data_IF_423880611660
#
_entry.id   IF_423880611660
#
_cell.length_a   1.000
_cell.length_b   1.000
_cell.length_c   1.000
_cell.angle_alpha   90.00
_cell.angle_beta   90.00
_cell.angle_gamma   90.00
#
_symmetry.space_group_name_H-M   'P 1'
#
loop_
_entity.id
_entity.type
_entity.pdbx_description
1 polymer ?
#
# COMPACT_ATOMS: atom_id res chain seq x y z
N UNK A 1 2.63 -80.80 -3.92
CA UNK A 1 1.78 -80.07 -2.72
C UNK A 1 2.78 -79.29 -1.81
N UNK A 2 3.16 -78.21 -1.57
CA UNK A 2 4.15 -77.50 -0.45
C UNK A 2 3.03 -77.36 0.64
N UNK A 3 3.44 -77.36 1.55
CA UNK A 3 2.69 -76.57 2.95
C UNK A 3 3.05 -75.31 3.43
N UNK A 4 2.34 -74.31 3.56
CA UNK A 4 2.66 -73.22 3.74
C UNK A 4 3.82 -72.86 5.26
N UNK A 5 4.08 -72.34 5.20
CA UNK A 5 5.60 -71.90 6.08
C UNK A 5 5.00 -71.58 7.15
N UNK A 6 5.46 -71.65 8.95
CA UNK A 6 4.82 -71.25 9.76
C UNK A 6 4.79 -69.77 9.96
N UNK A 7 5.98 -68.86 9.08
CA UNK A 7 5.55 -68.30 8.94
C UNK A 7 4.44 -66.94 9.10
N UNK A 8 4.01 -67.20 8.43
CA UNK A 8 2.73 -66.73 7.12
C UNK A 8 1.42 -66.38 8.18
N UNK A 9 1.30 -67.56 9.24
CA UNK A 9 -0.08 -67.05 9.99
C UNK A 9 0.19 -66.33 11.67
N UNK A 10 1.34 -65.28 11.45
CA UNK A 10 1.38 -64.52 12.48
C UNK A 10 1.37 -63.45 11.95
N UNK A 11 1.33 -63.01 10.74
CA UNK A 11 1.21 -61.95 10.34
C UNK A 11 -0.53 -61.21 10.55
N UNK A 12 -1.68 -62.15 10.64
CA UNK A 12 -3.00 -61.84 10.49
C UNK A 12 -3.62 -61.80 11.93
N UNK A 13 -2.83 -61.68 12.81
CA UNK A 13 -3.52 -60.80 14.41
C UNK A 13 -2.75 -59.43 14.59
N UNK A 14 -3.12 -59.02 13.96
CA UNK A 14 -3.25 -57.56 13.71
C UNK A 14 -4.72 -57.15 14.93
N UNK A 15 -4.04 -57.25 16.13
CA UNK A 15 -5.46 -56.73 17.08
C UNK A 15 -5.89 -55.62 16.84
N UNK A 16 -7.32 -55.76 16.02
CA UNK A 16 -8.18 -55.17 16.01
C UNK A 16 -8.08 -54.41 17.69
N UNK A 17 -7.75 -53.37 17.80
CA UNK A 17 -8.04 -52.87 19.10
C UNK A 17 -9.28 -51.97 19.16
N UNK A 18 -10.26 -52.94 19.74
CA UNK A 18 -11.89 -52.43 20.25
C UNK A 18 -11.48 -51.17 20.96
N UNK A 19 -11.99 -49.79 20.03
CA UNK A 19 -11.81 -49.09 20.88
C UNK A 19 -13.54 -48.73 21.50
N UNK A 20 -13.98 -48.68 22.88
CA UNK A 20 -14.75 -48.82 23.43
C UNK A 20 -15.37 -47.78 23.38
N UNK A 21 -16.97 -47.78 22.33
CA UNK A 21 -17.70 -46.67 22.10
C UNK A 21 -17.73 -45.23 22.39
N UNK A 22 -17.89 -45.19 24.20
CA UNK A 22 -17.82 -44.14 24.80
C UNK A 22 -16.00 -43.05 24.78
N UNK A 23 -14.76 -44.07 24.47
CA UNK A 23 -13.96 -43.45 24.28
C UNK A 23 -14.26 -42.78 22.68
N UNK A 24 -14.22 -43.38 21.80
CA UNK A 24 -14.36 -42.67 20.67
C UNK A 24 -15.17 -41.71 20.13
N UNK A 25 -16.37 -41.59 21.19
CA UNK A 25 -16.83 -40.37 21.21
C UNK A 25 -16.47 -39.40 22.09
N UNK A 26 -16.19 -39.58 22.80
CA UNK A 26 -14.66 -38.49 23.50
C UNK A 26 -13.71 -37.94 22.43
N UNK A 27 -12.85 -38.73 21.59
CA UNK A 27 -11.95 -38.15 20.88
C UNK A 27 -12.41 -37.75 20.00
N UNK A 28 -13.58 -37.86 19.58
CA UNK A 28 -14.45 -37.34 18.44
C UNK A 28 -14.91 -35.85 18.63
N UNK A 29 -15.03 -35.65 19.87
CA UNK A 29 -15.95 -34.31 20.61
C UNK A 29 -14.69 -33.59 20.90
N UNK A 30 -13.27 -33.76 21.39
CA UNK A 30 -12.10 -33.17 21.46
C UNK A 30 -11.25 -32.64 20.55
N UNK A 31 -11.54 -33.25 19.03
CA UNK A 31 -11.20 -33.56 17.79
C UNK A 31 -12.09 -32.33 17.44
N UNK A 32 -13.28 -32.08 17.35
CA UNK A 32 -14.34 -31.25 17.01
C UNK A 32 -13.84 -29.70 17.48
N UNK A 33 -13.73 -29.75 18.69
CA UNK A 33 -12.92 -28.44 19.63
C UNK A 33 -12.09 -27.91 18.94
N UNK A 34 -10.89 -28.57 19.18
CA UNK A 34 -9.43 -28.27 18.11
C UNK A 34 -9.68 -27.55 16.98
N UNK A 35 -10.46 -28.33 16.31
CA UNK A 35 -10.70 -28.13 14.59
C UNK A 35 -11.54 -26.63 15.14
N UNK A 36 -12.92 -26.32 15.70
CA UNK A 36 -13.66 -24.90 15.43
C UNK A 36 -12.47 -24.11 16.49
N UNK A 37 -11.64 -24.45 17.39
CA UNK A 37 -10.79 -23.35 18.22
C UNK A 37 -10.05 -22.96 17.31
N UNK A 38 -9.05 -23.93 16.47
CA UNK A 38 -8.64 -23.33 15.05
C UNK A 38 -9.02 -22.43 14.07
N UNK A 39 -10.72 -22.87 13.69
CA UNK A 39 -10.91 -21.63 12.59
C UNK A 39 -10.97 -20.62 13.45
N UNK A 40 -11.86 -20.41 14.62
CA UNK A 40 -12.01 -18.65 15.48
C UNK A 40 -10.33 -18.52 15.27
N UNK A 41 -9.22 -19.10 15.88
CA UNK A 41 -8.08 -18.41 15.95
C UNK A 41 -7.28 -17.62 14.76
N UNK A 42 -7.86 -18.65 13.57
CA UNK A 42 -7.53 -17.66 12.41
C UNK A 42 -8.35 -16.82 11.86
N UNK A 43 -9.66 -16.72 11.65
CA UNK A 43 -10.37 -15.71 11.70
C UNK A 43 -10.16 -14.78 12.46
N UNK A 44 -9.67 -14.19 13.65
CA UNK A 44 -9.29 -13.38 14.39
C UNK A 44 -8.15 -13.11 14.01
N UNK A 45 -7.14 -13.95 13.79
CA UNK A 45 -5.73 -13.66 13.27
C UNK A 45 -6.23 -12.75 11.91
N UNK A 46 -7.09 -13.30 11.18
CA UNK A 46 -6.99 -12.55 9.77
C UNK A 46 -8.25 -11.45 9.40
N UNK A 47 -8.70 -10.81 10.86
CA UNK A 47 -9.26 -9.67 10.92
C UNK A 47 -8.20 -8.91 11.54
N UNK A 48 -7.64 -9.63 12.53
CA UNK A 48 -7.02 -8.31 12.77
C UNK A 48 -5.76 -7.84 12.04
N UNK A 49 -5.05 -8.71 11.18
CA UNK A 49 -4.29 -8.23 9.84
C UNK A 49 -4.75 -7.63 8.96
N UNK A 50 -6.26 -7.51 8.83
CA UNK A 50 -7.09 -6.60 7.61
C UNK A 50 -7.12 -5.68 8.48
N UNK A 51 -7.53 -5.59 9.57
CA UNK A 51 -7.48 -3.65 10.19
C UNK A 51 -6.34 -3.30 10.01
N UNK A 52 -5.03 -3.82 10.48
CA UNK A 52 -3.52 -3.36 10.16
C UNK A 52 -3.41 -2.93 9.81
N UNK A 53 -4.00 -3.66 8.11
CA UNK A 53 -3.53 -3.31 6.75
C UNK A 53 -4.14 -1.88 6.07
N UNK A 54 -5.38 -1.81 6.42
CA UNK A 54 -6.39 -0.82 5.70
C UNK A 54 -5.62 0.47 5.84
N UNK A 55 -5.78 1.00 4.25
CA UNK A 55 -5.65 2.21 3.63
C UNK A 55 -6.17 3.08 4.44
N UNK A 56 -5.83 4.23 5.40
CA UNK A 56 -6.55 5.07 5.57
C UNK A 56 -6.34 6.31 4.84
N UNK A 57 -7.34 6.96 4.58
CA UNK A 57 -7.07 8.16 3.46
C UNK A 57 -7.31 9.12 4.57
N UNK A 58 -6.27 10.35 3.77
CA UNK A 58 -5.96 11.59 4.20
C UNK A 58 -6.58 12.53 3.54
N UNK A 59 -7.56 12.92 3.79
CA UNK A 59 -8.32 13.85 2.82
C UNK A 59 -8.22 15.52 3.18
N UNK A 60 -7.29 16.66 2.47
CA UNK A 60 -6.96 18.12 2.43
C UNK A 60 -7.20 18.36 1.49
N UNK A 61 -6.81 19.59 1.68
CA UNK A 61 -6.64 20.92 0.39
C UNK A 61 -5.31 21.36 0.12
N UNK A 62 -4.82 21.76 -1.10
CA UNK A 62 -3.51 22.07 -1.27
C UNK A 62 -3.31 23.66 -1.02
N UNK A 63 -2.17 24.06 -0.39
CA UNK A 63 -2.08 24.89 0.46
C UNK A 63 -1.96 24.36 2.11
N UNK A 64 -2.78 23.07 2.43
CA UNK A 64 -2.53 22.68 3.86
C UNK A 64 -1.80 21.75 3.94
N UNK A 65 -0.82 21.90 5.01
CA UNK A 65 -0.40 20.69 6.16
C UNK A 65 -0.50 19.82 6.43
N UNK A 66 -0.47 18.40 6.50
CA UNK A 66 -1.12 17.42 6.29
C UNK A 66 0.12 16.16 5.77
N UNK A 67 0.39 14.58 7.27
CA UNK A 67 1.05 13.98 7.43
C UNK A 67 0.59 12.50 6.45
N UNK A 68 1.53 11.98 6.01
CA UNK A 68 1.63 10.59 5.14
C UNK A 68 2.85 10.24 5.65
N UNK A 69 2.96 9.09 6.94
CA UNK A 69 3.56 8.32 7.61
C UNK A 69 4.32 9.02 8.38
N UNK A 70 5.88 9.43 7.78
CA UNK A 70 6.51 9.99 8.77
C UNK A 70 7.08 11.27 7.71
N UNK A 71 6.41 11.56 7.25
CA UNK A 71 6.50 12.71 6.23
C UNK A 71 5.37 13.99 6.49
N UNK A 72 5.51 14.82 6.37
CA UNK A 72 4.86 16.16 6.59
C UNK A 72 4.86 16.83 5.08
N UNK A 73 3.76 17.23 4.56
CA UNK A 73 3.84 17.67 2.92
C UNK A 73 2.88 18.44 3.30
N UNK A 74 2.99 19.53 1.95
CA UNK A 74 2.68 20.60 1.60
C UNK A 74 2.62 20.98 0.32
N UNK A 75 1.65 20.70 -0.31
CA UNK A 75 1.54 20.19 -1.92
C UNK A 75 0.75 21.89 -2.50
N UNK A 76 1.09 22.27 -3.34
CA UNK A 76 0.44 23.77 -4.27
C UNK A 76 0.44 23.61 -5.44
N UNK A 77 -0.46 24.18 -6.07
CA UNK A 77 -0.75 24.40 -7.66
C UNK A 77 0.28 25.51 -8.39
N UNK A 78 1.03 25.12 -8.71
CA UNK A 78 2.12 26.24 -9.63
C UNK A 78 2.03 26.65 -10.60
N UNK A 79 0.60 26.25 -11.25
CA UNK A 79 0.30 27.09 -12.80
C UNK A 79 0.18 25.69 -13.34
N UNK A 80 0.46 25.82 -15.24
CA UNK A 80 0.49 25.05 -16.45
C UNK A 80 1.57 25.44 -17.09
N UNK A 81 2.18 24.97 -17.59
CA UNK A 81 3.07 25.35 -19.00
C UNK A 81 2.75 24.70 -20.02
N UNK A 82 3.24 24.55 -20.95
CA UNK A 82 3.26 23.96 -22.71
C UNK A 82 5.12 23.49 -22.58
N UNK A 83 5.71 23.36 -21.71
CA UNK A 83 7.00 22.63 -22.17
C UNK A 83 7.99 24.00 -22.70
N UNK A 84 9.37 22.90 -23.24
CA UNK A 84 10.23 23.56 -23.54
C UNK A 84 10.65 23.16 -25.18
N UNK A 85 11.64 23.25 -25.56
CA UNK A 85 11.78 23.00 -27.24
C UNK A 85 12.27 21.14 -27.10
N UNK A 86 12.62 20.94 -26.04
CA UNK A 86 13.17 19.58 -25.66
C UNK A 86 11.80 18.43 -25.44
N UNK A 87 11.31 19.02 -24.49
CA UNK A 87 9.85 18.31 -23.64
C UNK A 87 8.66 19.10 -24.15
N UNK A 88 7.75 19.01 -25.17
CA UNK A 88 6.53 18.91 -25.12
C UNK A 88 5.67 18.01 -24.68
N UNK A 89 4.41 18.65 -23.96
CA UNK A 89 3.21 17.76 -23.69
C UNK A 89 2.22 17.37 -24.54
N UNK A 90 1.70 16.20 -24.77
CA UNK A 90 0.32 15.66 -25.59
C UNK A 90 -0.52 16.68 -25.18
N UNK A 91 -0.76 16.98 -24.06
CA UNK A 91 -1.77 18.29 -23.77
C UNK A 91 -1.33 19.91 -23.10
N UNK A 92 -1.08 19.57 -21.73
CA UNK A 92 -0.53 20.84 -21.01
C UNK A 92 0.16 20.05 -19.91
N UNK A 93 1.13 20.56 -19.34
CA UNK A 93 1.97 20.20 -18.18
C UNK A 93 1.35 20.77 -16.90
N UNK A 94 0.72 20.28 -16.11
CA UNK A 94 0.22 20.70 -14.85
C UNK A 94 1.60 20.79 -13.76
N UNK A 95 1.41 21.74 -13.05
CA UNK A 95 2.93 22.13 -11.97
C UNK A 95 2.52 22.07 -10.91
N UNK A 96 2.43 21.08 -9.73
CA UNK A 96 2.74 21.39 -8.53
C UNK A 96 3.67 21.51 -7.86
N UNK A 97 3.77 22.00 -6.42
CA UNK A 97 4.85 22.42 -5.60
C UNK A 97 4.97 21.79 -4.53
N UNK A 98 5.71 20.84 -4.14
CA UNK A 98 5.67 19.91 -2.74
C UNK A 98 7.06 20.53 -2.28
N UNK A 99 6.60 20.72 -0.85
CA UNK A 99 7.24 20.84 0.51
C UNK A 99 7.01 19.62 1.32
N UNK A 100 8.72 18.94 1.25
CA UNK A 100 8.45 17.74 2.26
C UNK A 100 9.37 17.56 3.44
N UNK A 101 8.76 17.38 4.73
CA UNK A 101 9.64 17.07 5.69
C UNK A 101 9.85 16.06 6.26
N UNK A 102 10.54 15.41 6.43
CA UNK A 102 10.92 14.11 7.39
C UNK A 102 10.73 14.36 8.47
N UNK A 103 10.14 14.03 9.70
CA UNK A 103 9.57 13.77 11.15
C UNK A 103 9.91 12.40 11.71
N UNK A 104 9.95 11.29 11.32
CA UNK A 104 10.69 9.98 11.64
C UNK A 104 11.70 9.83 12.05
N UNK A 105 11.86 8.82 12.84
CA UNK A 105 13.20 8.61 13.66
C UNK A 105 14.31 7.89 13.03
N UNK A 106 14.06 7.75 11.66
CA UNK A 106 15.23 7.13 11.10
C UNK A 106 16.15 7.84 10.39
N UNK A 107 17.56 7.49 9.67
CA UNK A 107 18.64 8.72 9.30
C UNK A 107 17.54 9.23 8.42
N UNK A 108 17.23 8.56 7.69
CA UNK A 108 16.71 9.22 6.22
C UNK A 108 15.67 8.68 5.45
N UNK A 109 14.50 9.02 5.10
CA UNK A 109 13.92 8.34 3.71
C UNK A 109 13.88 9.00 2.46
N UNK A 110 13.42 8.16 1.30
CA UNK A 110 13.16 8.40 -0.13
C UNK A 110 12.05 9.09 -0.40
N UNK A 111 12.01 10.33 -0.73
CA UNK A 111 11.16 10.95 -1.59
C UNK A 111 10.81 11.23 -3.18
N UNK A 112 9.91 10.30 -3.76
CA UNK A 112 10.46 9.94 -5.68
C UNK A 112 9.01 10.70 -6.47
N UNK A 113 8.96 11.31 -7.14
CA UNK A 113 8.10 11.53 -7.98
C UNK A 113 7.18 10.86 -8.24
N UNK A 114 7.14 9.47 -8.60
CA UNK A 114 5.94 8.61 -8.75
C UNK A 114 5.57 8.11 -7.49
N UNK A 115 5.55 8.50 -6.24
CA UNK A 115 4.77 9.16 -5.51
C UNK A 115 3.70 9.62 -6.18
N UNK A 116 3.29 10.61 -6.53
CA UNK A 116 2.35 11.76 -6.72
C UNK A 116 1.75 11.10 -8.51
N UNK A 117 0.26 11.50 -8.07
CA UNK A 117 -0.31 10.66 -9.14
C UNK A 117 -1.66 11.91 -9.66
N UNK A 118 -1.91 12.90 -10.52
CA UNK A 118 -3.20 13.64 -10.45
C UNK A 118 -4.24 12.44 -10.70
N UNK A 119 -5.30 12.70 -10.10
CA UNK A 119 -6.60 11.81 -11.02
C UNK A 119 -7.95 13.04 -11.20
N UNK A 120 -8.43 12.81 -12.72
CA UNK A 120 -9.56 13.78 -13.24
C UNK A 120 -11.11 12.99 -12.59
N UNK A 121 -11.72 13.79 -13.03
CA UNK A 121 -13.22 13.91 -12.70
C UNK A 121 -14.00 12.53 -12.99
N UNK A 122 -12.62 12.01 -14.11
CA UNK A 122 -12.95 10.07 -14.55
C UNK A 122 -12.84 9.26 -13.76
N UNK A 123 -11.96 9.58 -12.71
CA UNK A 123 -11.35 8.96 -12.13
C UNK A 123 -9.90 8.28 -12.92
N UNK A 124 -9.30 8.85 -13.44
CA UNK A 124 -8.65 8.19 -14.33
C UNK A 124 -7.01 8.89 -13.36
N UNK A 125 -6.02 8.04 -13.60
CA UNK A 125 -4.69 8.46 -13.31
C UNK A 125 -3.46 8.56 -13.84
N UNK A 126 -3.29 10.13 -13.64
CA UNK A 126 -2.15 10.65 -14.61
C UNK A 126 -1.03 10.22 -13.40
N UNK A 127 0.58 9.66 -14.43
CA UNK A 127 1.81 9.84 -13.33
C UNK A 127 2.44 10.85 -13.96
N UNK A 128 3.52 11.19 -12.67
CA UNK A 128 3.86 12.74 -12.86
C UNK A 128 5.14 12.22 -14.13
N UNK A 129 5.69 13.16 -15.06
CA UNK A 129 6.61 13.15 -16.18
C UNK A 129 7.60 13.81 -15.64
N UNK A 130 8.63 13.05 -16.05
CA UNK A 130 10.14 13.17 -15.44
C UNK A 130 10.52 13.97 -16.73
N UNK A 131 11.50 14.83 -16.55
CA UNK A 131 11.98 15.95 -17.49
C UNK A 131 12.95 17.11 -16.70
N UNK A 132 13.71 17.61 -17.35
CA UNK A 132 15.06 18.14 -16.75
C UNK A 132 14.04 19.94 -16.94
N UNK A 133 12.71 20.49 -16.48
CA UNK A 133 12.45 21.43 -16.60
C UNK A 133 12.57 22.53 -15.42
N UNK A 134 13.27 22.23 -14.35
CA UNK A 134 13.70 23.16 -13.27
C UNK A 134 14.98 22.04 -12.50
N UNK A 135 15.33 23.24 -11.85
CA UNK A 135 16.33 22.41 -11.02
C UNK A 135 16.13 22.29 -9.36
N UNK A 136 14.29 22.41 -9.69
CA UNK A 136 13.65 21.97 -8.27
C UNK A 136 12.50 20.44 -9.07
N UNK A 137 12.86 19.91 -9.76
CA UNK A 137 12.28 19.17 -10.73
C UNK A 137 12.46 17.40 -9.40
N UNK A 138 11.60 16.93 -9.23
CA UNK A 138 11.31 15.67 -7.90
C UNK A 138 11.71 14.19 -9.13
N UNK A 139 13.02 13.87 -8.94
CA UNK A 139 13.18 12.63 -9.17
C UNK A 139 13.09 11.24 -8.39
N UNK A 140 14.71 12.20 -7.59
CA UNK A 140 14.37 11.48 -6.29
C UNK A 140 14.97 11.84 -5.35
N UNK A 141 14.79 11.89 -3.95
CA UNK A 141 15.67 13.09 -3.05
C UNK A 141 15.32 12.54 -1.75
N UNK A 142 16.35 12.53 -1.30
CA UNK A 142 16.76 11.82 -0.13
C UNK A 142 16.32 13.15 1.05
N UNK A 143 15.22 12.61 2.07
CA UNK A 143 14.80 13.46 3.41
C UNK A 143 15.45 13.32 4.37
N UNK A 144 16.24 13.80 4.77
CA UNK A 144 17.24 14.33 6.58
C UNK A 144 15.91 14.83 7.19
N UNK A 145 16.12 14.00 8.62
CA UNK A 145 15.19 14.39 10.00
C UNK A 145 15.19 15.91 9.56
N UNK A 146 14.10 16.43 9.79
CA UNK A 146 13.88 17.93 10.43
C UNK A 146 14.18 18.69 9.13
N UNK A 147 14.60 18.33 8.37
CA UNK A 147 15.30 19.30 6.92
C UNK A 147 13.89 19.50 5.95
N UNK A 148 13.24 20.88 6.05
CA UNK A 148 12.36 20.83 4.95
C UNK A 148 12.96 20.91 3.38
N UNK A 149 12.68 20.06 2.43
CA UNK A 149 12.89 20.04 0.95
C UNK A 149 11.57 20.52 0.07
N UNK A 150 12.08 21.44 -1.18
CA UNK A 150 11.49 21.89 -2.02
C UNK A 150 11.58 21.92 -3.11
N UNK A 151 10.26 21.19 -3.97
CA UNK A 151 10.70 20.42 -5.01
C UNK A 151 9.70 20.67 -6.19
N UNK A 152 9.48 20.38 -6.91
CA UNK A 152 8.44 20.63 -8.14
C UNK A 152 8.31 18.63 -9.09
N UNK A 153 7.19 18.52 -9.33
CA UNK A 153 6.96 17.48 -10.27
C UNK A 153 5.87 18.03 -10.87
N UNK A 154 5.36 17.14 -12.25
CA UNK A 154 4.38 17.85 -13.33
C UNK A 154 3.68 16.64 -14.30
N UNK A 155 2.55 17.00 -14.64
CA UNK A 155 1.85 15.83 -15.25
C UNK A 155 1.24 16.67 -16.87
N UNK A 156 1.10 15.69 -17.53
CA UNK A 156 0.77 15.86 -19.00
C UNK A 156 -0.60 15.23 -19.05
N UNK A 157 -1.59 16.25 -18.83
CA UNK A 157 -3.51 16.27 -18.69
C UNK A 157 -4.36 16.93 -19.68
N UNK A 158 -5.13 16.40 -19.95
CA UNK A 158 -6.31 17.79 -20.49
C UNK A 158 -6.68 18.44 -19.40
N UNK A 159 -6.15 19.46 -18.91
CA UNK A 159 -6.38 20.08 -18.02
C UNK A 159 -7.54 21.45 -18.54
N UNK A 160 -8.26 21.69 -17.69
CA UNK A 160 -9.80 22.75 -17.23
C UNK A 160 -9.57 22.80 -16.17
N UNK A 161 -9.43 24.28 -15.71
CA UNK A 161 -9.99 24.90 -14.79
C UNK A 161 -10.97 24.93 -14.17
N UNK A 162 -11.92 24.90 -14.95
CA UNK A 162 -13.59 24.72 -14.64
C UNK A 162 -13.85 23.46 -13.85
N UNK A 163 -12.81 22.09 -13.54
CA UNK A 163 -12.76 20.84 -13.31
C UNK A 163 -12.45 20.24 -11.85
N UNK A 164 -12.48 19.33 -11.84
CA UNK A 164 -12.21 18.76 -10.30
C UNK A 164 -11.13 18.03 -10.51
N UNK A 165 -9.97 18.40 -10.15
CA UNK A 165 -8.46 17.40 -9.97
C UNK A 165 -7.86 17.28 -8.43
N UNK A 166 -7.52 16.31 -8.30
CA UNK A 166 -7.07 15.84 -6.97
C UNK A 166 -5.70 14.65 -7.35
N UNK A 167 -4.87 15.61 -5.97
CA UNK A 167 -3.33 14.99 -6.13
C UNK A 167 -3.14 13.43 -5.13
N UNK A 168 -3.08 12.25 -6.00
CA UNK A 168 -3.15 11.51 -4.45
C UNK A 168 -1.39 11.08 -4.12
N UNK A 169 -1.15 10.80 -3.45
CA UNK A 169 0.63 10.16 -2.91
C UNK A 169 0.08 9.38 -1.74
N UNK A 170 0.69 8.69 -2.77
CA UNK A 170 1.41 6.83 -1.81
C UNK A 170 2.62 6.99 -1.03
N UNK A 171 3.02 6.39 0.16
CA UNK A 171 4.05 6.19 0.20
C UNK A 171 4.70 5.45 -0.31
N UNK A 172 6.18 5.21 0.01
CA UNK A 172 7.39 4.58 -0.38
C UNK A 172 7.05 3.05 0.70
N UNK A 173 7.46 2.30 0.05
CA UNK A 173 8.14 1.05 1.07
C UNK A 173 8.67 1.44 2.36
N UNK A 174 9.95 2.31 2.35
CA UNK A 174 10.57 3.06 3.76
C UNK A 174 9.87 3.34 4.72
N UNK A 175 8.75 4.12 4.24
CA UNK A 175 7.65 4.80 4.81
C UNK A 175 6.86 4.31 6.16
N UNK A 176 6.91 3.17 6.00
CA UNK A 176 6.33 1.88 6.64
C UNK A 176 5.27 1.97 7.24
N UNK A 177 4.37 3.14 6.30
CA UNK A 177 2.99 3.29 5.99
C UNK A 177 1.87 2.78 5.14
N UNK A 178 0.70 2.84 5.45
CA UNK A 178 -0.34 2.02 4.35
C UNK A 178 -1.18 3.57 3.89
N UNK A 179 -0.79 4.49 4.48
CA UNK A 179 -1.99 5.92 4.33
C UNK A 179 -1.52 6.51 3.28
N UNK A 180 -2.78 6.74 2.89
CA UNK A 180 -2.86 7.67 1.41
C UNK A 180 -3.05 8.71 1.54
N UNK A 181 -2.45 9.94 1.08
CA UNK A 181 -3.13 11.57 1.11
C UNK A 181 -4.48 11.48 -0.37
N UNK A 182 -4.99 12.26 0.17
CA UNK A 182 -6.40 12.52 -1.21
C UNK A 182 -6.38 14.43 -0.94
N UNK A 183 -5.71 14.55 -1.73
CA UNK A 183 -5.35 16.28 -2.14
C UNK A 183 -6.42 16.94 -2.94
N UNK A 184 -7.18 17.64 -2.93
CA UNK A 184 -8.14 18.71 -3.54
C UNK A 184 -7.39 20.05 -4.44
N UNK A 185 -7.07 19.69 -5.64
CA UNK A 185 -5.38 20.75 -6.05
C UNK A 185 -6.78 21.87 -6.54
N UNK A 186 -8.12 21.46 -7.20
CA UNK A 186 -8.82 22.61 -7.65
C UNK A 186 -10.40 21.89 -7.90
N UNK A 187 -11.13 22.64 -7.72
CA UNK A 187 -12.77 22.88 -7.45
C UNK A 187 -13.31 21.66 -6.92
N UNK A 188 -12.89 21.00 -5.86
CA UNK A 188 -13.64 20.12 -4.94
C UNK A 188 -14.62 20.59 -3.92
#
# INVERSE_FOLDING_TARGET
MRKPSFFEQNILKMSCNYIPKKQALFVAGLGAVIVVGAIIASMAVAMFMYTQYQTNFIETTAGETFTVGPVEYVITFEGTHEGDKDTKPENIFVMIGISAKYIGDEEKTLLSGGQFYIVDEKDQKHQAVYGEFSSKDLLLEWLEPNKPVEKTTQFDIPFDEEKVYKIIIRPQKDQSTVDTAVICLTNC
#
